data_IF_744270491231
#
_entry.id   IF_744270491231
#
_cell.length_a   1.000
_cell.length_b   1.000
_cell.length_c   1.000
_cell.angle_alpha   90.00
_cell.angle_beta   90.00
_cell.angle_gamma   90.00
#
_symmetry.space_group_name_H-M   'P 1'
#
loop_
_entity.id
_entity.type
_entity.pdbx_description
1 polymer ?
#
# COMPACT_ATOMS: atom_id res chain seq x y z
N UNK A 1 -87.88 4.16 10.08
CA UNK A 1 -87.15 5.24 11.33
C UNK A 1 -85.97 4.40 10.98
N UNK A 2 -84.83 4.96 10.40
CA UNK A 2 -84.61 6.40 10.09
C UNK A 2 -83.78 6.81 11.18
N UNK A 3 -82.55 6.52 11.57
CA UNK A 3 -82.17 8.67 11.53
C UNK A 3 -80.38 8.12 10.99
N UNK A 4 -79.94 8.57 10.31
CA UNK A 4 -78.64 9.01 9.58
C UNK A 4 -77.95 10.13 10.62
N UNK A 5 -76.80 10.05 11.04
CA UNK A 5 -76.06 11.58 11.10
C UNK A 5 -74.52 11.06 11.03
N UNK A 6 -73.50 11.03 10.31
CA UNK A 6 -72.53 11.85 9.45
C UNK A 6 -71.70 12.11 10.49
N UNK A 7 -70.38 11.94 9.67
CA UNK A 7 -68.91 12.81 9.69
C UNK A 7 -68.11 12.66 8.69
N UNK A 8 -67.77 14.23 8.02
CA UNK A 8 -67.64 14.57 6.75
C UNK A 8 -66.11 15.23 6.37
N UNK A 9 -65.43 13.66 5.16
CA UNK A 9 -64.45 14.64 4.73
C UNK A 9 -64.60 15.50 4.59
N UNK A 10 -63.12 16.79 4.86
CA UNK A 10 -62.88 17.71 4.17
C UNK A 10 -61.77 17.79 3.22
N UNK A 11 -62.15 18.08 1.92
CA UNK A 11 -61.45 18.41 0.64
C UNK A 11 -61.55 19.41 0.86
N UNK A 12 -60.28 20.54 0.61
CA UNK A 12 -60.02 22.14 0.52
C UNK A 12 -59.30 22.09 -0.88
N UNK A 13 -60.02 22.69 -2.02
CA UNK A 13 -59.52 22.29 -3.06
C UNK A 13 -58.97 24.47 -3.15
N UNK A 14 -57.68 24.81 -2.72
CA UNK A 14 -57.19 25.74 -3.32
C UNK A 14 -56.69 26.25 -4.57
N UNK A 15 -58.01 27.40 -5.71
CA UNK A 15 -57.21 27.80 -6.39
C UNK A 15 -55.91 28.14 -7.15
N UNK A 16 -55.60 27.71 -7.95
CA UNK A 16 -54.54 28.44 -8.68
C UNK A 16 -55.46 29.30 -9.90
N UNK A 17 -55.50 30.05 -9.35
CA UNK A 17 -55.70 31.81 -10.85
C UNK A 17 -55.17 33.09 -10.06
N UNK A 18 -54.43 33.62 -10.34
CA UNK A 18 -54.00 34.94 -10.17
C UNK A 18 -52.55 35.23 -8.65
N UNK A 19 -51.73 35.22 -9.10
CA UNK A 19 -50.43 36.61 -9.03
C UNK A 19 -49.50 36.52 -9.83
N UNK A 20 -48.65 37.97 -10.16
CA UNK A 20 -48.38 38.39 -11.19
C UNK A 20 -47.27 37.82 -11.93
N UNK A 21 -47.08 37.99 -13.18
CA UNK A 21 -45.23 38.03 -13.43
C UNK A 21 -44.28 39.23 -13.27
N UNK A 22 -43.94 39.18 -12.33
CA UNK A 22 -42.31 40.35 -12.95
C UNK A 22 -41.36 39.52 -12.41
N UNK A 23 -39.82 39.50 -13.35
CA UNK A 23 -39.23 39.30 -12.97
C UNK A 23 -37.97 37.93 -12.68
N UNK A 24 -37.92 37.22 -14.27
CA UNK A 24 -37.35 36.25 -14.45
C UNK A 24 -35.86 36.93 -14.14
N UNK A 25 -34.85 36.46 -13.46
CA UNK A 25 -33.43 36.09 -13.73
C UNK A 25 -32.60 35.09 -12.29
N UNK A 26 -32.33 34.06 -12.49
CA UNK A 26 -31.05 33.44 -12.05
C UNK A 26 -31.90 31.93 -12.63
N UNK A 27 -31.10 31.43 -13.13
CA UNK A 27 -30.71 30.19 -13.43
C UNK A 27 -29.98 29.36 -12.50
N UNK A 28 -30.54 28.89 -11.19
CA UNK A 28 -30.05 28.03 -10.53
C UNK A 28 -29.83 26.67 -11.17
N UNK A 29 -29.15 26.16 -12.33
CA UNK A 29 -28.36 24.82 -12.53
C UNK A 29 -27.77 24.15 -11.83
N UNK A 30 -28.41 23.17 -11.62
CA UNK A 30 -27.82 22.36 -10.18
C UNK A 30 -26.94 21.00 -10.98
N UNK A 31 -25.51 21.97 -11.16
CA UNK A 31 -24.18 21.65 -11.94
C UNK A 31 -23.90 20.14 -10.82
N UNK A 32 -24.29 18.75 -11.43
CA UNK A 32 -23.93 17.99 -10.60
C UNK A 32 -22.37 17.78 -10.75
N UNK A 33 -21.71 17.77 -9.73
CA UNK A 33 -20.21 17.97 -9.80
C UNK A 33 -19.88 16.33 -9.68
N UNK A 34 -19.44 15.89 -10.89
CA UNK A 34 -19.38 14.42 -10.88
C UNK A 34 -17.46 14.40 -11.31
N UNK A 35 -16.45 13.83 -10.77
CA UNK A 35 -15.17 13.35 -10.63
C UNK A 35 -14.92 13.42 -12.27
N UNK A 36 -14.20 13.94 -12.87
CA UNK A 36 -13.97 13.95 -14.24
C UNK A 36 -13.22 12.30 -14.97
N UNK A 37 -13.90 12.23 -15.90
CA UNK A 37 -13.56 10.67 -16.25
C UNK A 37 -12.24 10.63 -16.63
N UNK A 38 -11.04 11.36 -17.42
CA UNK A 38 -9.70 11.82 -17.01
C UNK A 38 -9.15 11.30 -16.11
N UNK A 39 -9.72 11.66 -15.03
CA UNK A 39 -9.23 11.54 -13.68
C UNK A 39 -9.68 10.43 -12.64
N UNK A 40 -10.08 9.76 -13.46
CA UNK A 40 -10.19 7.79 -12.83
C UNK A 40 -9.44 6.89 -13.96
N UNK A 41 -8.70 7.57 -14.13
CA UNK A 41 -7.33 6.57 -14.86
C UNK A 41 -7.93 6.16 -16.55
N UNK A 42 -8.45 6.89 -16.84
CA UNK A 42 -8.54 6.42 -18.75
C UNK A 42 -7.75 7.21 -19.36
N UNK A 43 -6.81 6.35 -20.22
CA UNK A 43 -5.48 7.30 -21.32
C UNK A 43 -6.29 8.92 -21.94
N UNK A 44 -5.66 9.46 -21.43
CA UNK A 44 -5.02 10.95 -21.97
C UNK A 44 -5.00 10.91 -23.68
N UNK A 45 -6.17 11.39 -24.32
CA UNK A 45 -5.94 12.15 -25.86
C UNK A 45 -5.30 13.72 -25.66
N UNK A 46 -4.56 14.19 -26.72
CA UNK A 46 -3.74 15.27 -26.41
C UNK A 46 -4.75 16.38 -27.20
N UNK A 47 -5.27 17.32 -26.21
CA UNK A 47 -5.51 18.56 -26.65
C UNK A 47 -4.74 19.54 -26.76
N UNK A 48 -4.69 19.79 -28.14
CA UNK A 48 -3.80 21.10 -28.67
C UNK A 48 -4.22 22.33 -28.18
N UNK A 49 -3.31 23.06 -27.18
CA UNK A 49 -3.67 24.25 -27.06
C UNK A 49 -4.18 25.27 -27.66
N UNK A 50 -4.91 26.49 -27.21
CA UNK A 50 -5.16 28.29 -28.22
C UNK A 50 -4.57 28.77 -27.15
N UNK A 51 -3.81 29.58 -27.39
CA UNK A 51 -3.23 30.71 -26.76
C UNK A 51 -4.40 31.99 -27.44
N UNK A 52 -4.77 32.63 -26.22
CA UNK A 52 -4.85 34.37 -25.95
C UNK A 52 -5.93 34.92 -25.07
N UNK A 53 -5.26 35.90 -24.30
CA UNK A 53 -5.16 37.20 -24.18
C UNK A 53 -4.22 37.60 -23.77
N UNK A 54 -3.64 38.61 -23.26
CA UNK A 54 -2.53 39.58 -22.81
C UNK A 54 -3.18 40.32 -22.12
N UNK A 55 -2.61 41.00 -20.48
CA UNK A 55 -2.51 41.63 -20.20
C UNK A 55 -1.38 42.16 -19.36
N UNK A 56 -1.62 43.87 -19.29
CA UNK A 56 -0.37 44.26 -19.45
C UNK A 56 0.49 44.79 -17.79
N UNK A 57 1.71 43.77 -17.58
CA UNK A 57 1.72 44.41 -15.73
C UNK A 57 2.96 45.93 -15.92
N UNK A 58 3.20 46.57 -15.43
CA UNK A 58 4.57 47.34 -14.82
C UNK A 58 4.67 46.90 -13.51
N UNK A 59 6.36 47.06 -13.19
CA UNK A 59 6.80 46.13 -12.23
C UNK A 59 6.63 47.28 -10.91
N UNK A 60 6.16 46.51 -9.61
CA UNK A 60 6.40 47.15 -8.18
C UNK A 60 7.53 46.65 -8.04
N UNK A 61 9.08 47.13 -7.34
CA UNK A 61 9.86 46.37 -6.98
C UNK A 61 9.79 46.15 -5.35
N UNK A 62 9.69 45.03 -4.68
CA UNK A 62 9.59 44.81 -3.47
C UNK A 62 10.61 44.01 -2.80
N UNK A 63 11.62 44.33 -1.70
CA UNK A 63 12.68 43.89 -1.43
C UNK A 63 11.85 42.07 -0.37
N UNK A 64 12.95 41.93 -0.93
CA UNK A 64 13.09 40.12 0.17
C UNK A 64 13.86 40.25 1.64
N UNK A 65 13.18 40.38 1.91
CA UNK A 65 13.73 40.07 3.48
C UNK A 65 13.92 38.85 3.86
N UNK A 66 14.66 38.02 4.21
CA UNK A 66 14.92 36.71 4.70
C UNK A 66 14.26 36.55 5.96
N UNK A 67 13.56 35.57 6.66
CA UNK A 67 13.39 35.66 7.92
C UNK A 67 13.76 33.86 7.91
N UNK A 68 14.53 33.26 8.73
CA UNK A 68 14.84 31.58 9.35
C UNK A 68 13.83 31.91 10.75
N UNK A 69 13.48 30.74 10.87
CA UNK A 69 12.67 29.91 11.90
C UNK A 69 13.56 29.37 12.77
N UNK A 70 13.74 30.17 14.31
CA UNK A 70 14.37 29.91 15.21
C UNK A 70 13.42 28.59 16.01
N UNK A 71 14.38 27.42 16.69
CA UNK A 71 13.60 26.41 17.49
C UNK A 71 14.38 26.76 18.36
N UNK A 72 13.18 26.53 19.83
CA UNK A 72 13.71 26.64 21.12
C UNK A 72 14.73 25.20 21.56
N UNK A 73 15.75 24.67 21.37
CA UNK A 73 16.22 23.32 22.50
C UNK A 73 16.10 23.67 23.58
N UNK A 74 15.66 23.15 24.28
CA UNK A 74 16.10 22.68 25.83
C UNK A 74 17.00 22.24 26.17
N UNK A 75 17.97 23.46 27.61
CA UNK A 75 19.59 23.38 27.68
C UNK A 75 19.46 22.09 28.77
N UNK A 76 19.98 20.96 27.94
CA UNK A 76 20.74 19.97 28.87
C UNK A 76 22.04 20.54 28.68
N UNK A 77 22.27 20.00 30.44
CA UNK A 77 23.22 20.71 31.27
C UNK A 77 24.26 19.64 31.22
N UNK A 78 25.53 19.61 29.99
CA UNK A 78 26.41 19.22 30.12
C UNK A 78 27.50 20.60 30.63
N UNK A 79 28.40 19.90 31.49
CA UNK A 79 29.79 20.54 32.09
C UNK A 79 31.23 20.17 31.32
N UNK A 80 31.51 20.85 29.99
CA UNK A 80 32.80 20.81 29.03
C UNK A 80 32.71 20.24 27.38
N UNK A 81 32.80 20.53 26.38
CA UNK A 81 32.43 19.94 25.22
C UNK A 81 33.68 18.70 25.30
N UNK A 82 34.39 18.20 26.09
CA UNK A 82 35.35 17.27 25.82
C UNK A 82 35.11 15.66 27.01
N UNK A 83 33.88 16.51 27.55
CA UNK A 83 32.95 15.41 28.63
C UNK A 83 31.65 14.58 27.55
N UNK A 84 31.15 15.10 26.90
CA UNK A 84 30.55 15.02 26.09
C UNK A 84 30.74 13.88 24.75
N UNK A 85 31.91 14.44 24.69
CA UNK A 85 32.74 13.39 23.04
C UNK A 85 32.93 12.26 23.97
N UNK A 86 33.77 12.23 24.56
CA UNK A 86 33.85 11.04 25.68
C UNK A 86 32.31 9.63 26.15
N UNK A 87 31.12 10.52 26.41
CA UNK A 87 29.94 10.24 26.85
C UNK A 87 29.57 9.36 25.29
N UNK A 88 29.54 10.14 24.09
CA UNK A 88 29.04 9.68 22.76
C UNK A 88 30.66 8.80 22.60
N UNK A 89 31.71 8.58 22.59
CA UNK A 89 32.26 7.53 22.26
C UNK A 89 32.13 6.39 23.09
N UNK A 90 31.81 6.22 24.94
CA UNK A 90 31.54 5.42 25.33
C UNK A 90 30.40 4.48 25.11
N UNK A 91 29.14 5.29 24.33
CA UNK A 91 27.92 4.92 24.33
C UNK A 91 28.20 3.93 22.93
N UNK A 92 28.97 4.68 21.56
CA UNK A 92 28.95 3.65 20.54
C UNK A 92 29.98 2.28 21.12
N UNK A 93 30.75 2.29 21.79
CA UNK A 93 31.46 0.85 22.14
C UNK A 93 30.97 0.01 22.47
N UNK A 94 29.60 0.71 23.82
CA UNK A 94 28.72 0.00 24.29
C UNK A 94 27.99 -0.85 23.04
N UNK A 95 26.78 0.09 22.34
CA UNK A 95 26.36 -0.45 21.02
C UNK A 95 26.75 -1.55 19.98
N UNK A 96 28.32 -0.86 19.98
CA UNK A 96 29.00 -2.09 18.60
C UNK A 96 28.98 -3.44 19.48
N UNK A 97 29.71 -3.31 20.84
CA UNK A 97 29.65 -4.49 21.28
C UNK A 97 28.46 -5.52 22.25
N UNK A 98 27.21 -4.32 22.30
CA UNK A 98 25.86 -6.00 22.43
C UNK A 98 25.67 -5.88 20.93
N UNK A 99 25.88 -5.34 19.83
CA UNK A 99 25.53 -5.74 18.42
C UNK A 99 26.74 -7.09 17.94
N UNK A 100 28.19 -6.89 18.08
CA UNK A 100 28.99 -7.66 18.45
C UNK A 100 28.59 -9.23 18.62
N UNK A 101 27.91 -8.78 20.07
CA UNK A 101 27.56 -10.30 20.92
C UNK A 101 26.41 -10.76 20.15
N UNK A 102 25.28 -10.34 20.12
CA UNK A 102 24.52 -10.96 18.97
C UNK A 102 24.65 -11.05 18.02
N UNK A 103 25.57 -10.93 17.24
CA UNK A 103 25.71 -11.55 16.06
C UNK A 103 26.66 -12.67 16.25
N UNK A 104 27.35 -12.58 17.13
CA UNK A 104 28.66 -13.99 17.67
C UNK A 104 27.08 -15.31 17.83
N UNK A 105 26.55 -14.55 19.33
CA UNK A 105 25.30 -15.63 19.71
C UNK A 105 24.99 -16.22 18.62
N UNK A 106 24.26 -15.76 17.58
CA UNK A 106 23.41 -15.72 16.57
C UNK A 106 24.60 -16.96 15.70
N UNK A 107 25.28 -16.33 15.53
CA UNK A 107 26.40 -17.72 14.66
C UNK A 107 26.48 -18.70 15.25
N UNK A 108 26.80 -18.91 16.77
CA UNK A 108 26.89 -19.98 17.77
C UNK A 108 25.07 -20.95 17.33
N UNK A 109 24.28 -20.59 17.75
CA UNK A 109 23.30 -21.26 17.15
C UNK A 109 23.31 -21.56 15.85
N UNK A 110 23.45 -20.97 15.23
CA UNK A 110 23.42 -21.93 13.86
C UNK A 110 24.24 -22.66 13.54
N UNK A 111 25.84 -22.67 13.44
CA UNK A 111 26.58 -23.90 14.02
C UNK A 111 26.14 -25.20 15.02
N UNK A 112 25.39 -24.96 15.91
CA UNK A 112 24.79 -26.02 16.62
C UNK A 112 23.63 -26.71 15.48
N UNK A 113 23.07 -26.16 15.09
CA UNK A 113 22.03 -26.66 13.98
C UNK A 113 22.74 -27.10 12.79
N UNK A 114 23.92 -26.78 12.46
CA UNK A 114 24.15 -27.27 11.20
C UNK A 114 25.34 -28.33 11.65
N UNK A 115 25.58 -28.41 13.22
CA UNK A 115 26.09 -29.72 13.44
C UNK A 115 24.83 -30.74 14.20
N UNK A 116 23.81 -30.57 14.14
CA UNK A 116 22.48 -31.47 14.72
C UNK A 116 22.02 -31.60 13.04
N UNK A 117 21.90 -31.13 11.92
CA UNK A 117 22.05 -31.43 10.86
C UNK A 117 22.87 -32.45 10.12
N UNK A 118 24.39 -32.98 11.00
CA UNK A 118 24.84 -33.24 9.89
C UNK A 118 25.00 -34.46 10.54
N UNK A 119 24.32 -34.86 11.49
CA UNK A 119 24.26 -35.79 12.64
C UNK A 119 23.33 -37.02 12.40
N UNK A 120 22.77 -35.68 11.94
CA UNK A 120 20.99 -36.65 11.34
C UNK A 120 21.22 -37.31 9.74
N UNK A 121 21.93 -36.50 8.99
CA UNK A 121 22.51 -37.18 7.84
C UNK A 121 23.40 -38.39 8.09
N UNK A 122 24.40 -38.60 9.06
CA UNK A 122 25.32 -39.51 8.94
C UNK A 122 24.52 -40.71 9.32
N UNK A 123 23.59 -40.54 10.15
CA UNK A 123 22.37 -41.96 11.03
C UNK A 123 21.67 -42.27 9.88
N UNK A 124 21.70 -41.92 8.62
CA UNK A 124 20.59 -42.56 8.22
C UNK A 124 21.25 -43.53 7.16
N UNK A 125 22.25 -44.45 7.04
CA UNK A 125 23.46 -44.61 6.36
C UNK A 125 23.45 -46.30 6.87
N UNK A 126 22.61 -47.16 6.64
CA UNK A 126 22.64 -48.51 7.48
C UNK A 126 22.63 -49.23 6.19
N UNK A 127 23.11 -49.50 5.03
CA UNK A 127 22.97 -50.60 4.31
C UNK A 127 22.30 -51.96 4.51
N UNK A 128 21.99 -52.48 3.53
CA UNK A 128 21.51 -53.74 3.32
C UNK A 128 22.08 -55.26 3.81
N UNK A 129 21.84 -55.91 4.81
CA UNK A 129 22.23 -57.49 5.14
C UNK A 129 21.24 -58.93 4.56
N UNK A 130 22.11 -59.80 3.53
CA UNK A 130 21.63 -60.52 3.04
C UNK A 130 21.79 -61.89 4.07
N UNK A 131 20.83 -63.47 4.16
CA UNK A 131 21.39 -64.76 4.33
C UNK A 131 21.17 -64.75 5.74
N UNK A 132 20.31 -65.79 6.51
CA UNK A 132 20.32 -67.51 6.14
C UNK A 132 18.97 -67.66 6.54
N UNK A 133 19.05 -69.44 5.99
CA UNK A 133 17.66 -70.05 5.96
C UNK A 133 16.83 -71.03 7.06
N UNK A 134 15.76 -71.59 7.15
CA UNK A 134 15.28 -72.33 7.72
C UNK A 134 13.63 -72.89 6.60
N UNK A 135 13.30 -73.95 6.14
CA UNK A 135 12.85 -75.47 5.93
C UNK A 135 11.17 -75.28 6.65
N UNK A 136 10.14 -75.10 5.40
CA UNK A 136 9.19 -75.92 5.67
C UNK A 136 7.82 -75.90 6.76
N UNK A 137 6.73 -75.73 6.36
CA UNK A 137 5.50 -76.45 6.40
C UNK A 137 4.49 -76.32 5.59
N UNK A 138 3.97 -76.81 4.65
CA UNK A 138 2.91 -76.87 3.39
C UNK A 138 1.72 -77.01 4.31
N UNK A 139 0.59 -76.10 4.23
CA UNK A 139 -0.66 -76.54 4.11
C UNK A 139 -1.51 -75.75 3.14
N UNK A 140 -2.49 -76.12 2.42
CA UNK A 140 -3.35 -75.60 1.74
C UNK A 140 -4.92 -75.45 1.61
N UNK A 141 -5.34 -74.61 1.53
CA UNK A 141 -6.65 -74.17 1.46
C UNK A 141 -7.42 -72.33 0.83
N UNK A 142 -7.60 -72.77 -0.38
CA UNK A 142 -8.88 -72.30 -0.95
C UNK A 142 -9.29 -70.67 -0.56
N UNK A 143 -9.02 -70.24 -1.87
CA UNK A 143 -10.18 -69.28 -1.71
C UNK A 143 -10.11 -68.08 -1.50
N UNK A 144 -9.48 -66.44 -2.18
CA UNK A 144 -10.60 -65.43 -2.65
C UNK A 144 -10.16 -64.37 -3.29
N UNK A 145 -10.57 -63.76 -4.27
CA UNK A 145 -9.95 -62.52 -4.86
C UNK A 145 -10.05 -61.52 -3.83
N UNK A 146 -8.96 -60.33 -4.13
CA UNK A 146 -8.95 -59.39 -3.64
C UNK A 146 -8.96 -58.55 -4.82
N UNK A 147 -10.20 -57.91 -5.26
CA UNK A 147 -10.07 -56.29 -6.06
C UNK A 147 -9.46 -55.84 -6.31
N UNK A 148 -8.94 -55.35 -7.57
CA UNK A 148 -8.03 -54.34 -7.80
C UNK A 148 -8.65 -53.04 -7.64
N UNK A 149 -7.97 -52.87 -6.98
CA UNK A 149 -8.49 -50.80 -6.78
C UNK A 149 -7.35 -50.23 -7.19
N UNK A 150 -7.39 -49.77 -8.59
CA UNK A 150 -6.66 -49.09 -9.28
C UNK A 150 -6.83 -47.67 -8.43
N UNK A 151 -5.58 -47.73 -7.32
CA UNK A 151 -5.15 -46.21 -6.54
C UNK A 151 -5.13 -45.14 -7.66
N UNK A 152 -5.95 -44.15 -7.59
CA UNK A 152 -5.80 -43.10 -9.10
C UNK A 152 -4.94 -42.29 -7.97
N UNK A 153 -3.61 -42.87 -8.19
CA UNK A 153 -2.85 -41.76 -7.85
C UNK A 153 -2.45 -40.29 -8.66
N UNK A 154 -3.53 -39.26 -8.20
CA UNK A 154 -3.55 -38.10 -8.73
C UNK A 154 -2.22 -37.17 -8.16
N UNK A 155 -1.13 -36.81 -9.22
CA UNK A 155 0.11 -36.50 -8.43
C UNK A 155 -0.35 -35.08 -7.93
N UNK A 156 -0.13 -35.11 -6.69
CA UNK A 156 -0.42 -33.64 -6.23
C UNK A 156 1.06 -33.36 -6.21
N UNK A 157 1.26 -31.92 -7.64
CA UNK A 157 2.53 -31.48 -7.24
C UNK A 157 2.45 -30.46 -6.12
N UNK A 158 3.43 -31.02 -5.80
CA UNK A 158 3.91 -30.12 -4.04
C UNK A 158 4.97 -28.90 -4.64
N UNK A 159 3.94 -27.64 -5.22
CA UNK A 159 5.34 -26.79 -5.25
C UNK A 159 5.43 -26.03 -4.05
N UNK A 160 7.39 -26.43 -3.60
CA UNK A 160 7.51 -26.05 -3.05
C UNK A 160 7.81 -24.33 -2.98
N UNK A 161 6.36 -23.62 -2.82
CA UNK A 161 6.75 -22.18 -2.25
C UNK A 161 8.34 -21.21 -1.52
N UNK A 162 9.25 -21.04 -1.70
CA UNK A 162 10.72 -20.76 -0.72
C UNK A 162 9.75 -19.13 -0.60
N UNK A 163 9.54 -19.01 0.62
CA UNK A 163 9.26 -17.62 1.57
C UNK A 163 7.24 -18.12 1.75
N UNK A 164 6.69 -18.04 2.91
CA UNK A 164 5.34 -18.27 3.00
C UNK A 164 4.73 -16.69 2.03
N UNK A 165 4.41 -16.28 1.47
CA UNK A 165 4.09 -14.73 1.22
C UNK A 165 2.07 -14.68 1.49
N UNK A 166 1.74 -15.75 2.33
CA UNK A 166 0.34 -15.71 2.50
C UNK A 166 0.52 -14.99 4.11
N UNK A 167 -0.06 -14.18 4.89
CA UNK A 167 -0.84 -13.63 5.95
C UNK A 167 -2.21 -14.25 6.04
N UNK A 168 -1.75 -14.83 7.88
CA UNK A 168 -3.10 -15.37 8.32
C UNK A 168 -3.77 -14.66 8.16
N UNK A 169 -4.89 -14.65 8.53
CA UNK A 169 -5.87 -13.97 8.57
C UNK A 169 -6.56 -13.30 9.82
N UNK A 170 -6.60 -12.33 10.05
CA UNK A 170 -6.78 -11.47 11.58
C UNK A 170 -7.83 -10.45 11.21
N UNK A 171 -8.88 -10.42 12.18
CA UNK A 171 -9.96 -9.82 12.04
C UNK A 171 -9.71 -8.92 13.55
N UNK A 172 -9.51 -7.38 13.34
CA UNK A 172 -9.34 -6.76 14.40
C UNK A 172 -10.48 -5.37 14.11
N UNK A 173 -10.88 -4.97 14.97
CA UNK A 173 -11.86 -3.80 15.12
C UNK A 173 -11.34 -2.69 14.16
N UNK A 174 -12.10 -2.03 13.96
CA UNK A 174 -11.79 -0.58 12.85
C UNK A 174 -11.46 0.33 14.34
N UNK A 175 -10.00 1.28 14.32
CA UNK A 175 -10.27 2.27 15.20
C UNK A 175 -11.25 3.52 15.13
N UNK A 176 -11.55 4.69 15.95
CA UNK A 176 -12.27 5.69 16.27
C UNK A 176 -12.70 6.47 14.77
N UNK A 177 -14.00 6.25 14.26
CA UNK A 177 -14.12 7.26 13.16
C UNK A 177 -15.31 8.16 13.63
N UNK A 178 -15.09 9.40 13.59
CA UNK A 178 -15.73 10.19 14.52
C UNK A 178 -17.03 10.95 13.67
N UNK A 179 -17.01 10.84 12.54
CA UNK A 179 -17.85 11.36 11.48
C UNK A 179 -18.54 10.80 10.76
N UNK A 180 -17.53 9.45 10.53
CA UNK A 180 -18.17 7.98 10.16
C UNK A 180 -17.97 7.90 8.24
N UNK A 181 -17.06 8.49 7.83
CA UNK A 181 -16.71 9.18 6.38
C UNK A 181 -15.77 7.71 5.86
N UNK A 182 -15.34 6.34 7.02
CA UNK A 182 -14.29 5.95 6.59
C UNK A 182 -12.82 6.05 6.82
N UNK A 183 -12.77 7.53 7.14
CA UNK A 183 -11.40 7.62 7.55
C UNK A 183 -11.32 7.24 9.09
N UNK A 184 -10.30 7.07 9.32
CA UNK A 184 -10.13 6.76 11.38
C UNK A 184 -9.55 8.43 11.54
N UNK A 185 -9.58 8.63 13.02
CA UNK A 185 -9.09 10.16 13.41
C UNK A 185 -7.86 10.09 13.38
N UNK A 186 -6.71 9.24 13.39
CA UNK A 186 -5.64 9.14 13.33
C UNK A 186 -5.37 8.76 11.66
N UNK A 187 -5.84 8.75 10.74
CA UNK A 187 -5.76 9.07 9.65
C UNK A 187 -6.07 9.86 9.30
N UNK A 188 -7.32 10.89 9.53
CA UNK A 188 -7.26 12.37 9.22
C UNK A 188 -6.56 13.27 9.87
N UNK A 189 -5.68 12.99 11.01
CA UNK A 189 -4.93 13.73 11.35
C UNK A 189 -3.16 13.49 10.00
N UNK A 190 -3.32 12.15 9.81
CA UNK A 190 -2.03 11.85 9.19
C UNK A 190 -2.45 12.90 7.58
N UNK A 191 -3.84 13.36 7.07
CA UNK A 191 -4.29 13.75 6.13
C UNK A 191 -4.36 15.39 6.52
N UNK A 192 -4.60 15.55 7.67
CA UNK A 192 -4.83 17.06 7.85
C UNK A 192 -6.25 17.51 7.94
N UNK A 193 -7.16 16.36 7.75
CA UNK A 193 -8.96 16.35 7.29
C UNK A 193 -9.65 16.79 9.19
N UNK A 194 -10.72 16.85 9.33
CA UNK A 194 -11.30 17.47 10.36
C UNK A 194 -11.95 16.23 10.80
N UNK A 195 -11.86 15.66 11.74
CA UNK A 195 -12.56 14.64 12.70
C UNK A 195 -13.70 15.07 12.94
N UNK A 196 -14.72 15.65 12.72
CA UNK A 196 -16.15 15.87 12.87
C UNK A 196 -16.83 16.49 11.73
N UNK A 197 -16.26 16.52 10.57
CA UNK A 197 -16.60 16.78 9.39
C UNK A 197 -16.03 15.63 8.34
N UNK A 198 -17.18 14.92 7.77
CA UNK A 198 -16.86 14.02 6.48
C UNK A 198 -16.24 14.53 5.61
N UNK A 199 -16.46 16.01 4.83
CA UNK A 199 -16.15 16.46 3.92
C UNK A 199 -15.16 17.95 4.43
N UNK A 200 -13.86 17.82 4.58
CA UNK A 200 -12.91 18.71 5.25
C UNK A 200 -13.08 20.29 4.44
N UNK A 201 -13.35 20.61 3.28
CA UNK A 201 -13.32 21.79 2.37
C UNK A 201 -14.52 22.15 1.96
N UNK A 202 -15.47 21.07 2.44
CA UNK A 202 -16.98 21.62 1.80
C UNK A 202 -17.18 21.38 0.51
N UNK A 203 -16.81 20.77 -0.34
CA UNK A 203 -16.53 20.62 -2.15
C UNK A 203 -17.64 19.91 -2.72
N UNK A 204 -17.98 19.11 -1.59
CA UNK A 204 -19.15 17.83 -2.11
C UNK A 204 -18.74 16.32 -2.39
N UNK A 205 -17.27 16.35 -1.83
CA UNK A 205 -16.69 14.87 -1.74
C UNK A 205 -16.25 14.45 -0.11
N UNK A 206 -16.26 13.21 0.00
CA UNK A 206 -15.70 12.80 1.52
C UNK A 206 -14.42 12.78 1.55
N UNK A 207 -13.66 13.12 2.84
CA UNK A 207 -12.30 13.14 2.57
C UNK A 207 -11.38 11.73 2.20
N UNK A 208 -12.11 10.29 2.81
CA UNK A 208 -12.00 9.20 2.69
C UNK A 208 -11.94 9.19 0.55
N UNK A 209 -13.23 9.10 0.28
CA UNK A 209 -13.42 9.63 -0.93
C UNK A 209 -12.63 9.59 -2.01
N UNK A 210 -12.19 11.11 -1.72
CA UNK A 210 -10.70 12.11 -2.44
C UNK A 210 -9.96 11.31 -2.15
N UNK A 211 -9.16 10.72 -1.15
CA UNK A 211 -7.63 10.11 -0.83
C UNK A 211 -7.93 8.40 -1.44
N UNK A 212 -8.95 7.65 -1.62
CA UNK A 212 -8.98 6.78 -2.26
C UNK A 212 -9.34 6.91 -3.79
N UNK A 213 -9.41 8.30 -4.23
CA UNK A 213 -9.30 8.61 -5.76
C UNK A 213 -8.17 9.94 -6.13
N UNK A 214 -7.07 9.34 -4.92
CA UNK A 214 -6.10 10.13 -5.28
C UNK A 214 -6.24 11.51 -5.25
N UNK A 215 -7.26 12.51 -4.78
CA UNK A 215 -7.39 13.98 -4.96
C UNK A 215 -7.11 14.37 -3.28
N UNK A 216 -6.86 15.41 -3.25
CA UNK A 216 -6.69 16.15 -2.17
C UNK A 216 -7.25 17.01 -1.10
N UNK A 217 -8.02 16.12 0.08
CA UNK A 217 -9.14 16.32 0.18
C UNK A 217 -9.28 17.69 1.16
N UNK A 218 -8.44 18.59 1.27
CA UNK A 218 -8.56 20.27 2.01
C UNK A 218 -8.06 21.08 1.14
N UNK A 219 -8.53 20.69 -0.29
CA UNK A 219 -8.11 21.89 -1.44
C UNK A 219 -9.10 21.98 -2.30
N UNK A 220 -9.35 22.95 -2.83
CA UNK A 220 -10.70 23.14 -3.43
C UNK A 220 -10.52 22.74 -5.07
N UNK A 221 -11.43 21.84 -5.50
CA UNK A 221 -11.15 21.31 -6.70
C UNK A 221 -10.41 21.86 -8.25
N UNK A 222 -10.11 21.09 -9.00
CA UNK A 222 -9.76 19.92 -8.76
C UNK A 222 -8.04 19.65 -8.31
N UNK A 223 -7.55 19.37 -7.38
CA UNK A 223 -6.04 18.60 -7.28
C UNK A 223 -5.63 17.51 -6.21
N UNK A 224 -4.41 17.01 -6.98
CA UNK A 224 -4.11 15.59 -6.72
C UNK A 224 -3.52 15.54 -5.64
N UNK A 225 -3.95 14.26 -5.26
CA UNK A 225 -3.35 13.81 -3.73
C UNK A 225 -1.99 14.30 -3.42
N UNK A 226 -0.98 13.96 -4.57
CA UNK A 226 0.32 14.29 -4.69
C UNK A 226 0.57 15.55 -4.79
N UNK A 227 0.32 16.59 -5.44
CA UNK A 227 0.61 17.58 -5.52
C UNK A 227 -0.03 18.21 -3.98
N UNK A 228 -0.49 17.83 -2.97
CA UNK A 228 -0.99 18.23 -1.77
C UNK A 228 0.43 18.35 -0.78
N UNK A 229 1.11 17.44 -0.93
CA UNK A 229 2.87 17.09 -0.01
C UNK A 229 1.61 16.70 1.09
N UNK A 230 1.07 15.51 0.96
CA UNK A 230 0.64 14.65 1.92
C UNK A 230 0.92 13.24 1.67
N UNK A 231 1.55 12.97 0.50
CA UNK A 231 2.05 11.17 0.16
C UNK A 231 3.21 11.71 -0.89
N UNK A 232 3.80 10.75 -0.99
CA UNK A 232 5.16 11.10 -1.78
C UNK A 232 4.83 9.47 -2.70
N UNK A 233 5.95 9.46 -4.01
CA UNK A 233 5.93 8.26 -4.39
C UNK A 233 6.91 7.71 -4.31
N UNK A 234 7.10 6.45 -3.61
CA UNK A 234 8.46 5.22 -3.61
C UNK A 234 8.32 4.78 -4.98
N UNK A 235 10.05 5.00 -5.47
CA UNK A 235 10.04 4.08 -6.77
C UNK A 235 11.04 2.73 -6.35
N UNK A 236 10.76 1.50 -6.66
CA UNK A 236 11.48 0.34 -6.51
C UNK A 236 12.07 0.02 -8.30
N UNK A 237 13.02 0.79 -8.11
CA UNK A 237 13.81 0.74 -9.96
C UNK A 237 14.18 -1.21 -9.98
N UNK A 238 14.70 -1.69 -9.10
CA UNK A 238 14.81 -3.38 -8.90
C UNK A 238 13.76 -4.12 -9.86
N UNK A 239 12.24 -3.88 -8.94
CA UNK A 239 11.19 -4.47 -9.25
C UNK A 239 10.70 -3.61 -10.13
N UNK A 240 11.00 -2.58 -10.33
CA UNK A 240 9.96 -1.90 -11.90
C UNK A 240 8.42 -1.23 -10.81
N UNK A 241 8.61 -0.97 -9.97
CA UNK A 241 6.91 -0.37 -9.49
C UNK A 241 7.15 0.94 -9.05
N UNK A 242 6.47 1.63 -8.81
CA UNK A 242 5.36 2.44 -7.92
C UNK A 242 4.66 2.77 -7.32
N UNK A 243 4.70 3.47 -5.71
CA UNK A 243 3.55 2.84 -5.22
C UNK A 243 3.14 5.02 -4.08
N UNK A 244 2.08 5.22 -4.06
CA UNK A 244 2.17 6.72 -2.86
C UNK A 244 2.56 5.88 -2.17
N UNK A 245 2.93 6.56 -0.43
CA UNK A 245 2.99 6.50 0.64
C UNK A 245 2.86 7.77 1.51
N UNK A 246 2.54 7.92 2.58
CA UNK A 246 1.93 9.20 3.47
C UNK A 246 3.53 9.87 3.54
N UNK A 247 3.64 11.06 3.87
CA UNK A 247 4.76 11.41 3.67
C UNK A 247 5.69 11.44 5.31
N UNK A 248 4.79 11.58 6.16
CA UNK A 248 4.75 11.50 7.38
C UNK A 248 5.71 10.28 7.50
N UNK A 249 5.26 9.20 6.74
CA UNK A 249 5.87 7.75 7.35
C UNK A 249 7.33 7.65 6.21
N UNK A 250 8.28 6.91 6.87
CA UNK A 250 9.75 6.05 6.56
C UNK A 250 9.25 4.80 5.52
N UNK A 251 10.21 5.12 4.37
CA UNK A 251 10.08 3.75 3.61
C UNK A 251 11.53 3.24 4.05
N UNK A 252 11.38 1.86 3.90
CA UNK A 252 12.85 1.71 3.91
C UNK A 252 12.50 0.02 3.39
N UNK A 253 14.28 -0.16 2.46
CA UNK A 253 14.13 -1.30 2.08
C UNK A 253 14.91 -2.71 3.06
N UNK A 254 14.51 -3.50 3.03
CA UNK A 254 15.11 -4.60 4.07
C UNK A 254 16.53 -4.99 3.71
N UNK A 255 16.36 -5.07 2.23
CA UNK A 255 17.88 -5.81 1.52
C UNK A 255 18.51 -4.39 0.64
N UNK A 256 19.31 -5.29 -0.33
CA UNK A 256 20.21 -4.84 -1.01
C UNK A 256 19.09 -4.28 -2.69
N UNK A 257 18.66 -5.46 -2.17
CA UNK A 257 17.97 -5.41 -3.89
C UNK A 257 16.75 -5.24 -4.23
N UNK A 258 16.14 -4.82 -2.49
CA UNK A 258 14.87 -4.00 -2.01
C UNK A 258 13.53 -5.18 -2.87
N UNK A 259 13.49 -6.11 -2.38
CA UNK A 259 12.84 -7.01 -2.62
C UNK A 259 11.26 -7.12 -1.50
N UNK A 260 12.09 -6.47 -0.28
CA UNK A 260 11.14 -6.41 0.36
C UNK A 260 10.92 -4.96 1.45
N UNK A 261 10.06 -3.69 0.86
CA UNK A 261 9.80 -2.56 1.27
C UNK A 261 9.07 -2.23 2.38
N UNK A 262 9.79 -1.76 3.72
CA UNK A 262 8.47 -0.86 4.71
C UNK A 262 8.18 0.46 4.42
N UNK A 263 7.36 0.50 4.66
CA UNK A 263 6.20 2.10 5.35
C UNK A 263 6.13 1.77 6.50
N UNK A 264 6.80 2.22 8.01
CA UNK A 264 6.09 2.61 8.79
C UNK A 264 5.51 3.90 8.97
N UNK A 265 5.06 3.74 9.95
CA UNK A 265 4.15 4.83 10.45
C UNK A 265 5.19 5.62 11.86
N UNK A 266 4.51 6.30 12.81
CA UNK A 266 4.86 6.98 13.44
C UNK A 266 4.21 6.08 14.54
N UNK A 267 3.24 5.65 14.78
CA UNK A 267 2.53 5.02 15.71
C UNK A 267 3.11 3.03 16.22
N UNK A 268 3.58 2.86 15.14
CA UNK A 268 4.09 1.68 14.94
C UNK A 268 3.29 0.73 14.05
N UNK A 269 2.67 1.08 13.36
CA UNK A 269 2.19 -0.05 12.58
C UNK A 269 2.63 0.30 11.62
N UNK A 270 2.67 -0.66 10.14
CA UNK A 270 3.35 -0.74 8.64
C UNK A 270 3.02 -1.00 7.69
N UNK A 271 2.98 -0.62 6.83
CA UNK A 271 2.56 -1.71 5.15
C UNK A 271 4.18 -1.96 4.68
N UNK A 272 4.05 -3.41 4.71
CA UNK A 272 5.17 -4.11 3.63
C UNK A 272 4.71 -4.02 2.36
N UNK A 273 5.55 -3.88 1.39
CA UNK A 273 5.67 -4.24 -0.15
C UNK A 273 6.88 -5.51 -0.24
N UNK A 274 6.18 -6.71 -0.48
CA UNK A 274 7.10 -7.68 -1.39
C UNK A 274 6.85 -8.31 -2.24
N UNK A 275 8.22 -8.30 -3.21
CA UNK A 275 8.02 -8.96 -4.56
C UNK A 275 7.95 -9.89 -4.80
N UNK A 276 7.25 -11.11 -4.52
CA UNK A 276 7.33 -12.60 -4.67
C UNK A 276 8.13 -13.18 -6.20
N UNK A 277 8.32 -14.10 -6.74
CA UNK A 277 8.25 -14.80 -7.75
C UNK A 277 7.26 -15.98 -8.00
N UNK A 278 6.50 -15.59 -9.52
CA UNK A 278 5.62 -16.43 -10.10
C UNK A 278 5.70 -16.95 -11.38
N UNK A 279 6.90 -17.83 -11.00
CA UNK A 279 7.17 -18.73 -12.41
C UNK A 279 6.19 -19.26 -13.17
N UNK A 280 5.45 -19.89 -12.47
CA UNK A 280 4.74 -20.82 -13.17
C UNK A 280 3.38 -20.02 -13.79
N UNK A 281 3.54 -18.45 -13.36
CA UNK A 281 2.67 -17.73 -14.46
C UNK A 281 1.61 -18.00 -13.83
N UNK A 282 0.79 -18.45 -12.70
CA UNK A 282 -0.46 -18.95 -12.49
C UNK A 282 -1.47 -17.43 -11.96
N UNK A 283 -2.29 -17.38 -12.46
CA UNK A 283 -3.37 -16.08 -11.87
C UNK A 283 -3.25 -16.24 -10.37
N UNK A 284 -3.54 -14.92 -10.29
CA UNK A 284 -3.13 -14.71 -9.18
C UNK A 284 -4.06 -15.23 -7.72
N UNK A 285 -5.28 -15.21 -8.05
CA UNK A 285 -6.54 -16.55 -7.34
C UNK A 285 -5.68 -17.52 -7.03
N UNK A 286 -5.06 -18.21 -8.28
CA UNK A 286 -4.92 -19.36 -8.86
C UNK A 286 -3.68 -19.87 -7.30
N UNK A 287 -2.50 -18.78 -7.58
CA UNK A 287 -1.43 -18.53 -6.73
C UNK A 287 -1.55 -18.81 -5.33
N UNK A 288 -2.53 -17.67 -4.99
CA UNK A 288 -3.16 -17.22 -3.85
C UNK A 288 -3.32 -18.88 -3.17
N UNK A 289 -4.77 -19.38 -3.78
CA UNK A 289 -5.23 -20.59 -3.21
C UNK A 289 -4.27 -21.86 -2.59
N UNK A 290 -3.13 -22.11 -4.14
CA UNK A 290 -1.98 -23.01 -3.69
C UNK A 290 -1.83 -22.93 -2.74
N UNK A 291 -1.46 -21.46 -2.30
CA UNK A 291 -0.75 -21.38 -0.62
C UNK A 291 -1.79 -21.06 0.40
N UNK A 292 -2.84 -21.26 0.61
CA UNK A 292 -3.76 -20.98 1.14
C UNK A 292 -5.13 -21.84 1.04
N UNK A 293 -4.66 -22.97 1.15
CA UNK A 293 -5.97 -24.34 0.93
C UNK A 293 -7.33 -24.38 1.55
N UNK A 294 -7.12 -23.64 3.19
CA UNK A 294 -8.30 -23.56 3.89
C UNK A 294 -9.47 -22.32 3.43
N UNK A 295 -8.73 -21.19 2.30
CA UNK A 295 -9.76 -20.24 2.06
C UNK A 295 -10.55 -20.94 0.80
N UNK A 296 -11.75 -20.40 0.90
CA UNK A 296 -12.62 -20.04 -0.11
C UNK A 296 -12.06 -19.80 -1.47
N UNK A 297 -12.53 -19.81 -3.01
CA UNK A 297 -12.19 -18.57 -3.86
C UNK A 297 -13.38 -17.29 -4.00
N UNK A 298 -14.53 -17.91 -3.07
CA UNK A 298 -15.81 -17.07 -3.24
C UNK A 298 -15.33 -15.87 -2.22
N UNK A 299 -14.69 -15.83 -1.60
CA UNK A 299 -14.16 -14.96 -0.56
C UNK A 299 -13.15 -13.99 -0.70
N UNK A 300 -12.00 -14.12 -1.68
CA UNK A 300 -11.58 -13.26 -2.17
C UNK A 300 -12.10 -12.22 -2.74
N UNK A 301 -11.98 -10.95 -2.59
CA UNK A 301 -12.31 -9.85 -3.47
C UNK A 301 -11.47 -9.27 -4.14
N UNK A 302 -11.94 -9.35 -5.69
CA UNK A 302 -10.97 -9.17 -6.95
C UNK A 302 -10.98 -7.17 -7.01
N UNK A 303 -9.66 -6.56 -7.06
CA UNK A 303 -9.57 -5.24 -6.90
C UNK A 303 -9.04 -5.19 -8.25
N UNK A 304 -8.81 -3.90 -8.72
CA UNK A 304 -8.05 -3.25 -9.65
C UNK A 304 -7.28 -2.03 -9.08
N UNK A 305 -6.19 -1.48 -9.33
CA UNK A 305 -5.49 -0.41 -9.66
C UNK A 305 -5.85 0.70 -10.34
N UNK A 306 -5.41 2.06 -10.15
CA UNK A 306 -5.69 3.28 -10.66
C UNK A 306 -5.06 3.46 -12.20
N UNK A 307 -4.07 2.50 -11.98
CA UNK A 307 -3.45 2.04 -13.28
C UNK A 307 -3.42 0.67 -14.29
N UNK A 308 -4.75 0.04 -13.79
CA UNK A 308 -5.34 -0.89 -14.29
C UNK A 308 -4.66 -2.23 -13.66
N UNK A 309 -3.47 -2.63 -12.88
CA UNK A 309 -3.21 -3.75 -12.16
C UNK A 309 -4.12 -4.50 -11.72
N UNK A 310 -5.07 -5.71 -12.00
CA UNK A 310 -5.85 -6.62 -12.05
C UNK A 310 -5.77 -7.59 -10.36
N UNK A 311 -5.72 -7.43 -9.41
CA UNK A 311 -5.51 -8.35 -8.20
C UNK A 311 -6.63 -8.71 -7.17
N UNK A 312 -5.78 -9.55 -6.05
CA UNK A 312 -6.89 -9.75 -5.06
C UNK A 312 -6.29 -9.01 -3.57
N UNK A 313 -7.87 -8.82 -2.84
CA UNK A 313 -7.48 -8.60 -1.73
C UNK A 313 -7.94 -10.13 -0.92
N UNK A 314 -6.82 -10.19 0.21
CA UNK A 314 -7.32 -11.24 1.19
C UNK A 314 -8.87 -10.61 1.92
N UNK A 315 -9.74 -11.78 2.27
CA UNK A 315 -11.13 -11.61 2.84
C UNK A 315 -11.13 -11.12 4.04
N UNK A 316 -10.12 -10.57 4.99
CA UNK A 316 -9.89 -9.54 6.23
C UNK A 316 -9.64 -8.13 5.60
N UNK A 317 -9.46 -8.06 4.30
CA UNK A 317 -8.81 -6.62 3.82
C UNK A 317 -7.55 -6.35 3.93
N UNK A 318 -6.34 -6.56 4.77
CA UNK A 318 -5.57 -6.40 5.16
C UNK A 318 -4.09 -6.42 4.04
N UNK A 319 -4.44 -7.35 3.49
CA UNK A 319 -3.12 -7.66 2.20
C UNK A 319 -4.00 -7.96 0.84
N UNK A 320 -3.26 -6.99 -0.26
CA UNK A 320 -3.16 -6.92 -1.57
C UNK A 320 -2.23 -7.59 -2.25
N UNK A 321 -2.28 -7.96 -3.07
CA UNK A 321 -1.84 -9.50 -3.99
C UNK A 321 -2.14 -9.02 -5.93
N UNK A 322 -1.32 -8.43 -6.35
CA UNK A 322 -0.63 -7.76 -7.30
C UNK A 322 -0.08 -8.22 -8.30
N UNK A 323 -0.48 -9.13 -9.17
CA UNK A 323 0.41 -9.77 -10.51
C UNK A 323 0.91 -9.08 -11.12
N UNK A 324 2.04 -9.15 -11.66
CA UNK A 324 2.75 -8.19 -13.18
C UNK A 324 3.94 -9.31 -13.34
N UNK A 325 3.68 -9.62 -14.89
CA UNK A 325 4.42 -10.23 -15.17
C UNK A 325 4.83 -11.90 -14.67
N UNK A 326 5.84 -11.79 -14.62
CA UNK A 326 6.55 -13.47 -13.56
C UNK A 326 6.32 -12.88 -11.98
N UNK A 327 6.05 -12.12 -11.46
CA UNK A 327 5.81 -12.15 -10.46
C UNK A 327 4.29 -11.21 -9.39
N UNK A 328 4.62 -11.64 -8.55
CA UNK A 328 3.08 -11.26 -7.57
C UNK A 328 3.65 -10.14 -6.36
N UNK A 329 3.35 -9.27 -6.54
CA UNK A 329 3.56 -7.67 -5.50
C UNK A 329 2.72 -8.00 -4.44
N UNK A 330 2.87 -8.25 -3.08
CA UNK A 330 2.22 -8.47 -1.85
C UNK A 330 2.67 -7.39 -0.87
N UNK A 331 1.34 -6.95 -0.74
CA UNK A 331 1.00 -5.51 -0.04
C UNK A 331 0.26 -6.08 1.20
N UNK A 332 1.13 -5.75 1.97
CA UNK A 332 0.42 -6.19 3.56
C UNK A 332 0.46 -5.44 4.40
N UNK A 333 -0.45 -4.59 5.45
CA UNK A 333 -0.64 -3.99 6.65
C UNK A 333 -0.46 -5.10 7.98
N UNK A 334 0.60 -4.60 8.53
CA UNK A 334 0.57 -5.33 9.96
C UNK A 334 0.64 -4.24 11.13
N UNK A 335 -0.56 -4.51 12.23
CA UNK A 335 -1.03 -3.15 13.00
C UNK A 335 0.18 -3.35 14.33
N UNK A 336 0.94 -4.26 14.12
CA UNK A 336 2.18 -4.67 15.20
C UNK A 336 1.57 -5.40 16.43
N UNK A 337 1.41 -4.14 17.94
CA UNK A 337 1.33 -4.26 19.08
C UNK A 337 -0.29 -3.81 18.94
N UNK A 338 -1.19 -3.34 18.55
CA UNK A 338 -2.36 -2.58 18.64
C UNK A 338 -3.41 -3.51 18.19
N UNK A 339 -4.96 -3.27 18.74
CA UNK A 339 -5.25 -4.38 19.43
C UNK A 339 -6.80 -3.57 17.90
N UNK A 340 -6.85 -2.55 16.86
CA UNK A 340 -7.92 -1.79 16.33
C UNK A 340 -6.38 -1.33 15.35
N UNK A 341 -7.80 -1.32 14.21
CA UNK A 341 -6.97 -0.68 13.27
C UNK A 341 -6.90 1.09 12.69
N UNK A 342 -5.73 1.41 12.50
CA UNK A 342 -6.23 2.85 12.02
C UNK A 342 -6.16 3.01 10.91
N UNK A 343 -4.78 2.51 9.67
CA UNK A 343 -4.67 3.18 8.46
C UNK A 343 -5.09 2.63 7.67
N UNK A 344 -7.05 1.73 7.54
CA UNK A 344 -7.28 0.87 6.11
C UNK A 344 -7.91 1.57 5.36
N UNK A 345 -7.65 2.76 5.08
CA UNK A 345 -8.01 3.83 4.00
C UNK A 345 -6.74 3.51 3.31
N UNK A 346 -5.69 4.29 4.29
CA UNK A 346 -4.74 4.68 3.67
C UNK A 346 -3.82 3.39 2.63
N UNK A 347 -3.99 2.37 3.45
CA UNK A 347 -3.36 0.75 2.57
C UNK A 347 -4.38 0.66 1.29
N UNK A 348 -5.47 0.93 1.37
CA UNK A 348 -5.95 1.33 -0.30
C UNK A 348 -6.09 2.11 -0.92
N UNK A 349 -5.56 3.20 -0.41
CA UNK A 349 -5.03 3.92 -1.04
C UNK A 349 -3.58 4.11 -1.70
N UNK A 350 -2.38 3.36 -1.05
CA UNK A 350 -1.21 2.89 -0.85
C UNK A 350 -1.96 1.86 -2.40
N UNK A 351 -2.82 0.66 -2.35
CA UNK A 351 -2.56 -0.45 -2.86
C UNK A 351 -3.23 0.30 -4.22
N UNK A 352 -4.30 1.02 -4.19
CA UNK A 352 -4.58 1.99 -5.26
C UNK A 352 -3.92 2.74 -6.29
N UNK A 353 -2.77 3.65 -5.47
CA UNK A 353 -1.71 4.01 -6.54
C UNK A 353 -0.86 3.19 -7.14
N UNK A 354 -0.54 1.93 -6.73
CA UNK A 354 0.06 1.02 -7.33
C UNK A 354 0.50 1.16 -8.50
N UNK A 355 1.65 1.22 -8.84
CA UNK A 355 1.97 1.13 -10.57
C UNK A 355 2.83 -0.01 -10.63
N UNK A 356 3.45 -0.67 -11.69
CA UNK A 356 4.00 -1.51 -11.92
C UNK A 356 4.42 -0.96 -13.48
N UNK A 357 5.81 -1.08 -14.22
CA UNK A 357 6.15 -0.83 -15.18
C UNK A 357 7.44 -1.65 -15.69
N UNK A 358 7.25 -2.29 -16.54
CA UNK A 358 8.21 -3.08 -17.08
C UNK A 358 9.39 -3.02 -16.91
N UNK A 359 10.60 -4.24 -16.94
CA UNK A 359 11.99 -3.95 -17.12
C UNK A 359 12.12 -2.19 -17.81
N UNK A 360 12.65 -0.82 -17.11
CA UNK A 360 13.20 -0.16 -18.06
C UNK A 360 14.38 -0.78 -18.96
N UNK A 361 13.67 -0.88 -20.26
CA UNK A 361 14.72 -1.39 -21.14
C UNK A 361 15.84 0.16 -20.90
N UNK A 362 17.16 -0.14 -20.97
CA UNK A 362 17.83 1.32 -20.64
C UNK A 362 17.71 1.67 -21.78
N UNK A 363 16.81 3.03 -21.40
CA UNK A 363 16.87 4.31 -22.34
C UNK A 363 17.84 4.86 -22.00
N UNK A 364 19.14 5.08 -22.79
CA UNK A 364 20.20 6.30 -22.45
C UNK A 364 19.43 7.20 -21.84
N UNK A 365 20.08 8.19 -20.79
CA UNK A 365 19.64 9.59 -20.90
C UNK A 365 19.99 10.26 -21.85
N UNK A 366 18.89 10.58 -22.45
CA UNK A 366 19.02 11.81 -23.64
C UNK A 366 19.72 13.18 -22.74
N UNK A 367 21.00 13.33 -22.40
CA UNK A 367 21.53 14.69 -22.16
C UNK A 367 20.85 15.98 -22.87
N UNK A 368 19.97 16.80 -22.66
CA UNK A 368 19.22 17.78 -23.25
C UNK A 368 20.39 18.80 -22.52
N UNK A 369 21.94 19.22 -23.39
CA UNK A 369 22.29 20.13 -22.93
C UNK A 369 21.99 21.26 -23.42
N UNK A 370 21.23 22.05 -22.92
CA UNK A 370 20.80 23.53 -22.98
C UNK A 370 22.33 24.32 -23.28
N UNK A 371 22.94 24.48 -24.57
CA UNK A 371 23.51 25.74 -24.72
C UNK A 371 23.51 26.97 -23.72
N UNK A 372 24.44 27.19 -23.28
CA UNK A 372 24.78 28.64 -22.73
C UNK A 372 25.83 29.29 -23.14
N UNK A 373 26.02 30.13 -23.87
CA UNK A 373 26.71 30.65 -24.35
C UNK A 373 28.08 31.08 -23.96
N UNK A 374 29.28 31.00 -24.96
CA UNK A 374 30.55 32.01 -24.70
C UNK A 374 30.35 33.24 -24.36
N UNK A 375 30.94 33.99 -23.28
CA UNK A 375 31.83 35.14 -23.40
C UNK A 375 32.93 34.92 -23.04
N UNK A 376 33.55 35.30 -24.29
CA UNK A 376 35.25 35.37 -24.67
C UNK A 376 35.43 36.62 -25.13
N UNK A 377 35.56 37.57 -24.73
CA UNK A 377 36.63 39.19 -25.18
C UNK A 377 36.53 39.67 -23.76
N UNK A 378 37.98 40.29 -23.77
CA UNK A 378 39.00 40.64 -24.50
C UNK A 378 39.82 41.04 -23.47
N UNK A 379 41.59 40.41 -23.79
CA UNK A 379 42.56 40.57 -23.25
C UNK A 379 42.87 42.65 -23.18
N UNK A 380 43.65 42.76 -22.06
CA UNK A 380 44.81 43.77 -22.14
C UNK A 380 45.05 44.00 -20.87
N UNK A 381 46.35 43.63 -20.97
CA UNK A 381 47.14 44.56 -19.75
C UNK A 381 48.78 44.51 -20.58
N UNK A 382 49.15 45.51 -20.29
CA UNK A 382 50.42 45.21 -19.02
C UNK A 382 49.85 45.80 -18.13
#
# INVERSE_FOLDING_TARGET
MTLFISLRKSQEEFNYTNMPEENLTSTNDSEIYIIPEEFYGAVSKPVKKKSSVAEKSSPVAVSSKQFAPAFPFGKVIFSSPKVFIGVIAAVLIMVTGIFSYYYIHQAQVARQKLLEAEQIKNSAVITPGVSAPATSTVENIVQTEPVIEQATSTPTISVQFSGLAVFPFKNYAPAEDTDNDSLTNQEESLYGTNPSKPDSDDDGFSDSLEILSLYNPIGFKPVRLLDSGKVATYFNPNFGYSIFYPVQWIAQALDSNAEEVIFSSDTGEFVEVLAVDNVLKLKVEDWYLAQSPGVSAADLKIIKTKEGVEGILSPDGLTAYLPFEDRIFVINYDIGIKTEINFLTTLKMMVGSFKAQGEIENLSPEITTSTVENFNTTSSNP
#
